data_IF_486185511897
#
_entry.id   IF_486185511897
#
_cell.length_a   1.000
_cell.length_b   1.000
_cell.length_c   1.000
_cell.angle_alpha   90.00
_cell.angle_beta   90.00
_cell.angle_gamma   90.00
#
_symmetry.space_group_name_H-M   'P 1'
#
loop_
_entity.id
_entity.type
_entity.pdbx_description
1 polymer ?
#
# COMPACT_ATOMS: atom_id res chain seq x y z
N UNK A 1 -1.52 38.20 71.30
CA UNK A 1 -0.80 39.42 70.58
C UNK A 1 -0.82 38.64 68.87
N UNK A 2 -1.12 39.25 67.99
CA UNK A 2 -0.58 39.00 66.62
C UNK A 2 0.95 38.69 66.63
N UNK A 3 1.76 37.87 65.53
CA UNK A 3 2.55 38.36 64.38
C UNK A 3 3.03 37.60 64.11
N UNK A 4 2.69 37.06 62.44
CA UNK A 4 3.39 36.42 61.30
C UNK A 4 4.53 35.88 61.26
N UNK A 5 4.38 34.84 60.53
CA UNK A 5 5.68 34.83 59.57
C UNK A 5 5.47 33.88 58.53
N UNK A 6 5.38 34.12 57.49
CA UNK A 6 5.15 34.02 55.55
C UNK A 6 6.84 33.28 55.95
N UNK A 7 6.51 31.71 55.37
CA UNK A 7 8.37 31.28 55.50
C UNK A 7 8.12 30.41 54.25
N UNK A 8 8.61 31.42 52.67
CA UNK A 8 8.74 30.63 51.82
C UNK A 8 9.71 29.12 51.75
N UNK A 9 9.29 28.41 51.71
CA UNK A 9 10.06 27.15 51.51
C UNK A 9 10.74 27.19 49.83
N UNK A 10 11.55 27.84 49.95
CA UNK A 10 12.41 27.58 48.57
C UNK A 10 12.59 25.46 48.22
N UNK A 11 11.32 25.57 47.00
CA UNK A 11 11.94 24.40 46.40
C UNK A 11 12.89 24.65 45.02
N UNK A 12 13.88 24.04 45.20
CA UNK A 12 14.96 23.22 45.01
C UNK A 12 15.13 23.29 43.57
N UNK A 13 16.41 23.92 43.13
CA UNK A 13 16.48 24.15 41.22
C UNK A 13 16.91 22.33 40.91
N UNK A 14 15.83 22.20 39.91
CA UNK A 14 16.10 21.30 39.01
C UNK A 14 16.50 21.86 37.40
N UNK A 15 16.84 22.40 36.61
CA UNK A 15 16.86 22.67 35.39
C UNK A 15 16.84 21.11 34.44
N UNK A 16 15.62 20.89 33.89
CA UNK A 16 15.55 19.66 32.71
C UNK A 16 16.45 20.20 31.67
N UNK A 17 17.84 19.67 31.26
CA UNK A 17 18.49 19.68 29.79
C UNK A 17 17.69 19.15 29.21
N UNK A 18 17.70 19.96 27.64
CA UNK A 18 16.87 19.53 26.64
C UNK A 18 16.95 18.23 26.30
N UNK A 19 15.72 18.19 27.19
CA UNK A 19 15.23 16.60 26.31
C UNK A 19 14.56 17.10 24.67
N UNK A 20 15.34 16.81 23.49
CA UNK A 20 15.42 17.06 22.43
C UNK A 20 14.70 15.71 22.36
N UNK A 21 13.33 15.85 22.61
CA UNK A 21 12.20 15.05 22.47
C UNK A 21 12.02 15.00 20.93
N UNK A 22 13.04 14.39 19.91
CA UNK A 22 12.73 14.35 18.55
C UNK A 22 11.74 13.36 18.48
N UNK A 23 10.32 14.02 18.34
CA UNK A 23 9.12 13.64 17.47
C UNK A 23 9.79 13.98 16.30
N UNK A 24 10.49 12.57 16.15
CA UNK A 24 10.61 12.23 14.34
C UNK A 24 9.04 11.75 14.34
N UNK A 25 8.12 12.51 13.67
CA UNK A 25 7.22 12.51 13.09
C UNK A 25 8.45 11.73 11.38
N UNK A 26 7.96 10.53 11.60
CA UNK A 26 8.01 9.62 10.13
C UNK A 26 6.73 10.23 10.02
N UNK A 27 6.79 11.35 9.21
CA UNK A 27 5.43 11.33 8.18
C UNK A 27 5.89 9.83 7.19
N UNK A 28 5.01 9.64 7.80
CA UNK A 28 4.53 8.14 6.93
C UNK A 28 4.23 9.11 5.74
N UNK A 29 5.37 9.03 4.77
CA UNK A 29 5.07 9.29 3.23
C UNK A 29 4.25 8.20 2.62
N UNK A 30 3.05 8.69 2.58
CA UNK A 30 1.84 8.07 1.95
C UNK A 30 1.99 7.62 0.76
N UNK A 31 3.52 7.29 0.27
CA UNK A 31 3.57 7.14 -1.33
C UNK A 31 2.61 6.00 -1.16
N UNK A 32 1.36 7.23 -1.66
CA UNK A 32 0.52 6.75 -2.76
C UNK A 32 1.58 7.07 -4.28
N UNK A 33 2.57 5.95 -4.34
CA UNK A 33 2.65 5.98 -5.58
C UNK A 33 1.64 5.24 -6.52
N UNK A 34 1.17 6.57 -7.30
CA UNK A 34 0.17 6.41 -8.02
C UNK A 34 0.72 5.91 -9.25
N UNK A 35 0.31 4.23 -9.46
CA UNK A 35 1.02 3.28 -9.52
C UNK A 35 -0.04 3.96 -10.82
N UNK A 36 0.47 4.08 -12.05
CA UNK A 36 0.00 4.04 -13.24
C UNK A 36 -0.75 2.91 -13.58
N UNK A 37 -2.23 2.30 -13.12
CA UNK A 37 -3.23 1.56 -13.83
C UNK A 37 -3.72 1.86 -14.71
N UNK A 38 -4.06 1.34 -15.75
CA UNK A 38 -4.64 1.80 -16.95
C UNK A 38 -5.68 0.52 -17.06
N UNK A 39 -6.59 0.68 -17.13
CA UNK A 39 -7.84 -0.12 -17.30
C UNK A 39 -8.02 -0.89 -18.49
N UNK A 40 -7.82 -1.91 -18.69
CA UNK A 40 -7.68 -2.55 -20.35
C UNK A 40 -8.91 -3.52 -20.07
N UNK A 41 -9.38 -3.91 -21.41
CA UNK A 41 -10.77 -4.88 -21.57
C UNK A 41 -9.96 -5.60 -22.22
N UNK A 42 -11.01 -7.15 -21.39
CA UNK A 42 -10.38 -8.61 -21.64
C UNK A 42 -10.32 -8.57 -23.22
N UNK A 43 -10.70 -7.95 -24.00
CA UNK A 43 -10.41 -7.97 -25.13
C UNK A 43 -9.08 -7.58 -25.80
N UNK A 44 -8.56 -6.38 -25.21
CA UNK A 44 -7.50 -5.87 -25.38
C UNK A 44 -6.32 -6.48 -24.71
N UNK A 45 -6.72 -7.72 -23.91
CA UNK A 45 -5.29 -8.30 -23.47
C UNK A 45 -4.47 -9.24 -24.54
N UNK A 46 -3.14 -9.39 -24.39
CA UNK A 46 -2.47 -10.42 -25.38
C UNK A 46 -2.46 -11.59 -25.36
N UNK A 47 -3.20 -12.21 -26.43
CA UNK A 47 -3.03 -13.73 -26.75
C UNK A 47 -2.81 -14.47 -25.27
N UNK A 48 -1.21 -14.80 -25.01
CA UNK A 48 -0.53 -15.60 -24.11
C UNK A 48 -1.37 -14.87 -22.49
N UNK A 49 -1.59 -14.08 -22.35
CA UNK A 49 -2.53 -13.58 -20.86
C UNK A 49 -3.52 -14.30 -21.35
N UNK A 50 -4.29 -14.06 -22.23
CA UNK A 50 -5.54 -14.77 -22.95
C UNK A 50 -5.70 -16.69 -22.45
N UNK A 51 -4.44 -17.38 -22.93
CA UNK A 51 -4.43 -18.28 -22.84
C UNK A 51 -4.16 -18.88 -21.12
N UNK A 52 -3.21 -17.82 -20.61
CA UNK A 52 -3.06 -18.18 -18.95
C UNK A 52 -4.38 -18.19 -17.91
N UNK A 53 -5.05 -17.48 -18.85
CA UNK A 53 -6.38 -17.23 -17.73
C UNK A 53 -7.49 -18.53 -18.44
N UNK A 54 -7.38 -18.71 -19.22
CA UNK A 54 -8.14 -20.41 -19.79
C UNK A 54 -7.54 -21.56 -19.63
N UNK A 55 -6.21 -21.57 -18.73
CA UNK A 55 -5.86 -22.95 -18.11
C UNK A 55 -7.16 -23.11 -17.00
N UNK A 56 -6.64 -24.63 -16.46
CA UNK A 56 -7.52 -25.20 -15.67
C UNK A 56 -7.61 -24.53 -14.19
N UNK A 57 -6.30 -23.91 -14.23
CA UNK A 57 -5.79 -23.18 -12.87
C UNK A 57 -7.45 -22.28 -12.76
N UNK A 58 -7.64 -21.85 -13.58
CA UNK A 58 -8.98 -20.26 -13.63
C UNK A 58 -10.26 -21.32 -14.04
N UNK A 59 -10.54 -22.29 -14.28
CA UNK A 59 -11.48 -23.10 -14.23
C UNK A 59 -12.67 -22.61 -13.23
N UNK A 60 -13.79 -22.12 -13.71
CA UNK A 60 -14.94 -21.04 -12.76
C UNK A 60 -14.51 -19.85 -12.17
N UNK A 61 -13.60 -19.40 -12.40
CA UNK A 61 -13.07 -18.04 -12.36
C UNK A 61 -13.24 -17.20 -13.11
N UNK A 62 -14.14 -16.14 -13.45
CA UNK A 62 -14.41 -15.19 -14.19
C UNK A 62 -13.60 -13.84 -14.00
N UNK A 63 -13.23 -12.97 -14.92
CA UNK A 63 -12.70 -11.63 -15.17
C UNK A 63 -13.66 -10.90 -14.52
N UNK A 64 -13.53 -10.25 -13.74
CA UNK A 64 -14.54 -8.98 -13.77
C UNK A 64 -13.49 -7.45 -14.15
N UNK A 65 -12.54 -7.34 -14.05
CA UNK A 65 -11.41 -6.22 -14.46
C UNK A 65 -10.48 -6.48 -14.27
N UNK A 66 -9.29 -6.01 -15.87
CA UNK A 66 -8.27 -6.12 -16.16
C UNK A 66 -7.50 -4.93 -16.35
N UNK A 67 -6.27 -4.46 -15.80
CA UNK A 67 -5.28 -3.32 -15.43
C UNK A 67 -4.11 -3.34 -16.08
N UNK A 68 -3.52 -2.66 -16.70
CA UNK A 68 -1.82 -2.56 -17.17
C UNK A 68 -1.60 -1.44 -16.19
N UNK A 69 -0.83 -2.44 -15.42
CA UNK A 69 0.28 -1.79 -14.34
C UNK A 69 1.31 -1.07 -14.81
N UNK A 70 2.07 0.28 -14.59
CA UNK A 70 3.23 0.57 -15.19
C UNK A 70 3.87 0.45 -13.64
N UNK A 71 5.18 -0.36 -13.14
CA UNK A 71 5.82 -0.13 -12.40
C UNK A 71 6.80 1.11 -12.11
N UNK A 72 7.27 1.22 -11.07
CA UNK A 72 8.41 2.63 -11.41
C UNK A 72 9.68 2.01 -12.33
N UNK A 73 10.11 0.83 -12.25
CA UNK A 73 11.16 0.43 -12.95
C UNK A 73 10.85 0.64 -14.29
N UNK A 74 10.07 0.88 -15.21
CA UNK A 74 8.94 1.38 -16.31
C UNK A 74 9.07 -0.11 -16.71
N UNK A 75 8.85 -1.79 -15.97
CA UNK A 75 7.89 -2.44 -16.17
C UNK A 75 6.81 -2.69 -16.46
N UNK A 76 6.01 -3.36 -17.24
CA UNK A 76 4.77 -3.12 -17.38
C UNK A 76 4.01 -4.94 -17.33
N UNK A 77 3.22 -5.00 -16.16
CA UNK A 77 2.25 -5.78 -16.36
C UNK A 77 1.06 -5.64 -15.92
N UNK A 78 0.00 -6.78 -16.28
CA UNK A 78 -1.41 -7.34 -16.41
C UNK A 78 -1.94 -7.39 -14.75
N UNK A 79 -2.93 -6.66 -14.45
CA UNK A 79 -3.22 -7.40 -13.17
C UNK A 79 -4.86 -7.81 -13.38
N UNK A 80 -5.38 -9.00 -12.91
CA UNK A 80 -6.85 -9.15 -13.61
C UNK A 80 -7.11 -9.91 -12.17
N UNK A 81 -8.39 -9.04 -12.11
CA UNK A 81 -9.35 -9.36 -10.87
C UNK A 81 -9.94 -10.41 -11.32
N UNK A 82 -10.13 -11.02 -10.60
CA UNK A 82 -10.77 -12.52 -10.98
C UNK A 82 -12.02 -12.81 -9.98
N UNK A 83 -13.52 -13.71 -10.43
CA UNK A 83 -14.04 -13.82 -9.02
C UNK A 83 -14.40 -15.35 -9.10
N UNK A 84 -15.10 -16.20 -8.24
CA UNK A 84 -15.39 -17.29 -8.34
C UNK A 84 -16.30 -17.20 -7.04
N UNK A 85 -17.98 -17.64 -7.60
CA UNK A 85 -19.06 -17.36 -6.13
C UNK A 85 -18.39 -16.08 -5.65
N UNK A 86 -18.47 -16.25 -4.50
CA UNK A 86 -18.01 -15.20 -3.49
C UNK A 86 -16.50 -14.83 -2.91
N UNK A 87 -15.58 -15.80 -3.94
CA UNK A 87 -13.90 -15.26 -3.79
C UNK A 87 -13.89 -14.64 -4.50
N UNK A 88 -13.08 -14.05 -4.45
CA UNK A 88 -11.63 -13.17 -5.40
C UNK A 88 -10.63 -12.98 -5.38
N UNK A 89 -9.94 -12.82 -6.28
CA UNK A 89 -8.41 -13.30 -6.31
C UNK A 89 -8.04 -12.26 -7.33
N UNK A 90 -6.68 -11.72 -7.42
CA UNK A 90 -6.02 -11.25 -8.07
C UNK A 90 -4.76 -11.51 -8.86
N UNK A 91 -4.47 -11.81 -10.34
CA UNK A 91 -3.83 -12.46 -10.69
C UNK A 91 -2.80 -11.60 -11.66
N UNK A 92 -1.90 -11.65 -11.12
CA UNK A 92 -0.66 -10.83 -11.98
C UNK A 92 0.33 -11.50 -13.08
N UNK A 93 0.40 -11.12 -14.83
CA UNK A 93 0.52 -11.68 -15.48
C UNK A 93 1.58 -10.71 -16.02
N UNK A 94 2.63 -10.97 -16.88
CA UNK A 94 3.28 -10.78 -17.49
C UNK A 94 2.43 -10.19 -18.94
N UNK A 95 3.31 -9.67 -20.45
CA UNK A 95 3.50 -9.47 -21.02
C UNK A 95 3.21 -11.07 -21.89
N UNK A 96 3.67 -12.17 -21.49
CA UNK A 96 3.69 -13.12 -21.96
C UNK A 96 3.11 -14.47 -21.58
N UNK A 97 1.77 -14.10 -20.47
CA UNK A 97 1.56 -15.06 -19.80
C UNK A 97 1.88 -15.57 -18.46
N UNK A 98 2.91 -14.95 -18.28
CA UNK A 98 3.95 -15.46 -16.88
C UNK A 98 3.63 -14.87 -15.60
N UNK A 99 3.11 -15.50 -14.45
CA UNK A 99 2.66 -15.04 -13.29
C UNK A 99 4.23 -14.23 -13.02
N UNK A 100 4.54 -12.96 -12.73
CA UNK A 100 4.81 -12.05 -11.65
C UNK A 100 4.19 -11.93 -10.16
N UNK A 101 5.41 -12.51 -9.37
CA UNK A 101 5.23 -12.12 -7.75
C UNK A 101 5.53 -10.22 -7.52
#
# INVERSE_FOLDING_TARGET
MKKIIVSALAFLLVSPLWADAGVQMKTARSLFSAQEKVSVKVEDLPEPVKNAIRSDAFEGWKITDAYLVTREDRSQYYELDVKKGDESARVKLDKNGQHVD
#
